data_IF_568591843374
#
_entry.id   IF_568591843374
#
_cell.length_a   1.000
_cell.length_b   1.000
_cell.length_c   1.000
_cell.angle_alpha   90.00
_cell.angle_beta   90.00
_cell.angle_gamma   90.00
#
_symmetry.space_group_name_H-M   'P 1'
#
loop_
_entity.id
_entity.type
_entity.pdbx_description
1 polymer ?
#
# COMPACT_ATOMS: atom_id res chain seq x y z
N UNK A 1 -14.89 -9.35 -5.54
CA UNK A 1 -13.80 -9.50 -4.89
C UNK A 1 -12.99 -11.01 -5.21
N UNK A 2 -11.56 -10.63 -5.29
CA UNK A 2 -10.55 -11.63 -5.74
C UNK A 2 -9.06 -11.51 -5.86
N UNK A 3 -8.65 -12.87 -5.12
CA UNK A 3 -6.92 -12.53 -5.19
C UNK A 3 -6.13 -12.03 -6.41
N UNK A 4 -6.79 -12.31 -7.59
CA UNK A 4 -6.21 -11.91 -8.63
C UNK A 4 -6.61 -10.58 -8.59
N UNK A 5 -6.04 -9.13 -8.16
CA UNK A 5 -6.14 -8.11 -7.84
C UNK A 5 -5.32 -7.30 -8.40
N UNK A 6 -4.27 -7.69 -8.73
CA UNK A 6 -2.90 -6.80 -9.24
C UNK A 6 -3.20 -6.18 -10.66
N UNK A 7 -3.78 -5.21 -10.47
CA UNK A 7 -4.22 -4.85 -12.45
C UNK A 7 -3.54 -3.30 -11.75
N UNK A 8 -3.40 -2.84 -13.21
CA UNK A 8 -3.74 -1.53 -13.45
C UNK A 8 -3.97 -0.82 -14.82
N UNK A 9 -4.62 0.21 -14.53
CA UNK A 9 -5.47 1.09 -15.41
C UNK A 9 -4.39 2.27 -15.86
N UNK A 10 -4.94 2.46 -17.42
CA UNK A 10 -4.19 3.78 -17.62
C UNK A 10 -5.37 4.41 -18.55
N UNK A 11 -5.53 5.47 -18.14
CA UNK A 11 -5.97 6.76 -18.94
C UNK A 11 -4.78 7.63 -19.43
N UNK A 12 -5.06 8.17 -20.74
CA UNK A 12 -4.46 8.99 -22.13
C UNK A 12 -5.54 9.82 -22.63
N UNK A 13 -4.93 10.84 -22.96
CA UNK A 13 -5.84 11.83 -24.14
C UNK A 13 -5.92 10.75 -25.28
N UNK A 14 -7.29 11.26 -25.89
CA UNK A 14 -7.12 10.26 -27.51
C UNK A 14 -6.43 11.22 -28.19
N UNK A 15 -5.59 10.36 -29.49
CA UNK A 15 -4.26 10.59 -30.13
C UNK A 15 -3.34 10.46 -29.45
N UNK A 16 -2.76 10.12 -28.18
CA UNK A 16 -1.80 10.17 -27.61
C UNK A 16 -1.12 9.37 -28.17
N UNK A 17 0.64 9.34 -28.65
CA UNK A 17 1.10 8.04 -28.90
C UNK A 17 2.58 8.45 -28.31
N UNK A 18 3.09 6.79 -28.77
CA UNK A 18 4.36 6.80 -27.97
C UNK A 18 5.54 8.09 -27.90
N UNK A 19 5.71 8.84 -28.82
CA UNK A 19 6.46 10.33 -29.09
C UNK A 19 5.41 11.52 -28.25
N UNK A 20 4.39 11.21 -27.37
CA UNK A 20 3.50 11.85 -27.03
C UNK A 20 4.71 12.60 -25.23
N UNK A 21 5.23 12.19 -25.22
CA UNK A 21 6.20 12.39 -23.64
C UNK A 21 5.05 12.93 -22.45
N UNK A 22 4.32 12.51 -22.26
CA UNK A 22 3.10 12.92 -21.25
C UNK A 22 3.64 12.85 -19.76
N UNK A 23 3.05 13.92 -18.80
CA UNK A 23 3.32 13.25 -17.71
C UNK A 23 2.98 12.37 -17.32
N UNK A 24 2.99 12.00 -16.42
CA UNK A 24 2.40 10.61 -15.54
C UNK A 24 1.95 10.65 -14.34
N UNK A 25 0.64 10.69 -14.06
CA UNK A 25 0.43 11.00 -12.37
C UNK A 25 -0.08 8.87 -12.28
N UNK A 26 0.74 8.82 -10.74
CA UNK A 26 0.69 7.29 -10.47
C UNK A 26 -0.21 7.49 -9.16
N UNK A 27 -1.68 7.04 -8.97
CA UNK A 27 -2.26 7.14 -7.78
C UNK A 27 -2.35 5.77 -7.00
N UNK A 28 -2.26 6.45 -6.43
CA UNK A 28 -2.61 5.15 -5.08
C UNK A 28 -3.86 5.23 -4.05
N UNK A 29 -4.55 4.69 -4.23
CA UNK A 29 -6.24 4.73 -3.70
C UNK A 29 -5.78 4.88 -1.73
N UNK A 30 -6.96 5.59 -1.37
CA UNK A 30 -6.85 5.51 0.21
C UNK A 30 -7.82 4.24 0.28
N UNK A 31 -8.52 3.86 1.87
CA UNK A 31 -9.40 3.22 2.41
C UNK A 31 -8.97 2.27 3.33
N UNK A 32 -8.01 2.56 4.09
CA UNK A 32 -7.67 2.41 5.37
C UNK A 32 -6.99 1.05 5.36
N UNK A 33 -6.01 0.97 4.14
CA UNK A 33 -5.46 -0.32 4.06
C UNK A 33 -6.41 -1.81 3.65
N UNK A 34 -7.78 -1.39 3.76
CA UNK A 34 -8.75 -2.45 4.11
C UNK A 34 -9.69 -2.67 3.14
N UNK A 35 -10.07 -1.07 2.20
CA UNK A 35 -10.96 -1.07 1.04
C UNK A 35 -10.44 -0.54 0.01
N UNK A 36 -11.11 -0.20 -0.90
CA UNK A 36 -10.94 0.13 -2.20
C UNK A 36 -10.77 -0.39 -2.92
N UNK A 37 -10.54 0.35 -4.40
CA UNK A 37 -10.05 -0.29 -5.40
C UNK A 37 -10.02 0.94 -6.76
N UNK A 38 -8.41 0.85 -7.53
CA UNK A 38 -8.26 1.50 -8.46
C UNK A 38 -9.15 2.05 -9.55
N UNK A 39 -10.92 1.21 -9.63
CA UNK A 39 -11.70 1.18 -10.44
C UNK A 39 -12.68 2.57 -10.33
N UNK A 40 -12.45 3.03 -8.55
CA UNK A 40 -13.55 3.76 -7.77
C UNK A 40 -12.87 5.11 -8.24
N UNK A 41 -11.52 5.25 -8.67
CA UNK A 41 -11.49 7.00 -9.59
C UNK A 41 -11.66 6.58 -11.08
N UNK A 42 -11.81 7.55 -11.50
CA UNK A 42 -12.00 7.86 -12.96
C UNK A 42 -11.16 9.25 -13.38
N UNK A 43 -9.98 8.40 -13.95
CA UNK A 43 -8.64 9.63 -14.17
C UNK A 43 -9.03 9.95 -15.86
N UNK A 44 -10.08 9.82 -16.54
CA UNK A 44 -9.90 10.61 -17.44
C UNK A 44 -10.30 11.88 -17.31
N UNK A 45 -9.85 13.24 -16.25
CA UNK A 45 -10.40 14.38 -16.89
C UNK A 45 -8.63 14.84 -16.62
N UNK A 46 -7.51 13.93 -16.38
CA UNK A 46 -6.47 13.93 -16.02
C UNK A 46 -5.05 13.90 -17.24
N UNK A 47 -4.00 14.38 -17.75
CA UNK A 47 -3.25 14.00 -18.81
C UNK A 47 -2.74 12.91 -18.43
N UNK A 48 -2.18 12.46 -18.38
CA UNK A 48 -1.51 10.62 -18.26
C UNK A 48 -1.99 10.28 -16.64
N UNK A 49 -3.16 9.29 -16.41
CA UNK A 49 -3.18 8.72 -15.17
C UNK A 49 -3.34 7.83 -15.01
N UNK A 50 -2.51 7.25 -13.80
CA UNK A 50 -2.32 5.54 -13.62
C UNK A 50 -3.14 5.05 -12.40
N UNK A 51 -4.03 3.90 -12.46
CA UNK A 51 -4.19 3.87 -11.39
C UNK A 51 -3.98 2.22 -11.19
N UNK A 52 -4.09 1.83 -10.02
CA UNK A 52 -3.69 0.24 -9.71
C UNK A 52 -3.92 -0.25 -8.43
N UNK A 53 -4.28 -1.64 -8.24
CA UNK A 53 -4.73 -2.19 -7.08
C UNK A 53 -3.68 -2.69 -6.64
N UNK A 54 -3.74 -2.76 -5.03
CA UNK A 54 -2.42 -3.46 -3.90
C UNK A 54 -3.14 -4.21 -3.23
N UNK A 55 -2.94 -5.52 -2.36
CA UNK A 55 -3.26 -6.45 -1.33
C UNK A 55 -4.27 -5.52 -0.68
N UNK A 56 -4.99 -6.13 0.34
CA UNK A 56 -5.68 -5.20 0.99
C UNK A 56 -5.78 -6.35 2.36
N UNK A 57 -6.22 -5.65 3.98
CA UNK A 57 -5.86 -6.46 5.26
C UNK A 57 -5.28 -7.27 5.51
N UNK A 58 -5.04 -8.14 5.79
CA UNK A 58 -3.93 -9.26 6.42
C UNK A 58 -3.31 -9.52 5.11
N UNK A 59 -3.70 -9.72 3.80
CA UNK A 59 -3.11 -10.39 2.86
C UNK A 59 -1.95 -9.26 2.03
N UNK A 60 -2.42 -8.16 2.30
CA UNK A 60 -1.54 -6.82 1.85
C UNK A 60 -0.53 -6.55 3.02
N UNK A 61 -0.68 -6.65 4.44
CA UNK A 61 0.06 -6.46 5.91
C UNK A 61 -0.32 -7.54 6.83
N UNK A 62 0.56 -8.76 6.42
CA UNK A 62 0.65 -9.74 7.17
C UNK A 62 1.37 -8.85 8.36
N UNK A 63 1.09 -9.16 9.69
CA UNK A 63 1.55 -8.87 11.04
C UNK A 63 2.54 -9.68 12.06
N UNK A 64 2.76 -9.99 13.00
CA UNK A 64 3.49 -10.92 13.98
C UNK A 64 4.33 -11.63 13.63
N UNK A 65 4.94 -11.88 14.60
CA UNK A 65 6.25 -12.57 14.34
C UNK A 65 6.88 -13.50 13.61
N UNK A 66 5.49 -14.54 12.82
CA UNK A 66 6.00 -15.14 11.83
C UNK A 66 6.11 -14.69 10.51
N UNK A 67 5.48 -13.31 10.32
CA UNK A 67 5.29 -12.50 9.06
C UNK A 67 6.40 -12.06 8.92
N UNK A 68 7.22 -11.58 10.30
CA UNK A 68 8.24 -10.67 10.18
C UNK A 68 9.45 -11.51 10.02
N UNK A 69 9.28 -12.95 10.70
CA UNK A 69 10.96 -13.84 9.98
C UNK A 69 10.80 -14.41 9.07
N UNK A 70 9.36 -14.50 8.61
CA UNK A 70 9.35 -14.79 6.81
C UNK A 70 9.80 -13.40 5.78
N UNK A 71 9.87 -12.33 6.77
CA UNK A 71 10.04 -11.25 5.54
C UNK A 71 8.74 -11.16 4.72
N UNK A 72 7.37 -10.98 4.91
CA UNK A 72 6.45 -10.61 4.14
C UNK A 72 6.02 -10.11 5.07
N UNK A 73 6.29 -8.92 5.53
CA UNK A 73 5.80 -7.86 5.78
C UNK A 73 5.59 -6.56 4.60
N UNK A 74 4.62 -5.95 4.87
CA UNK A 74 4.18 -4.80 4.04
C UNK A 74 4.22 -5.01 2.73
N UNK A 75 3.64 -5.96 2.46
CA UNK A 75 3.40 -6.60 0.73
C UNK A 75 2.79 -5.34 -0.51
N UNK A 76 1.56 -4.86 0.41
CA UNK A 76 0.94 -3.55 -0.41
C UNK A 76 1.93 -2.49 -0.73
N UNK A 77 2.92 -2.31 0.13
CA UNK A 77 3.47 -1.36 -0.20
C UNK A 77 4.75 -1.69 -1.20
N UNK A 78 4.86 -3.13 -1.24
CA UNK A 78 5.76 -3.66 -2.59
C UNK A 78 4.94 -3.71 -3.65
N UNK A 79 3.27 -3.85 -3.65
CA UNK A 79 2.72 -3.77 -4.54
C UNK A 79 3.08 -2.89 -5.74
N UNK A 80 2.96 -1.64 -4.65
CA UNK A 80 2.96 -0.57 -5.32
C UNK A 80 4.20 -0.01 -5.72
N UNK A 81 5.26 -0.18 -5.50
CA UNK A 81 6.31 -0.60 -5.67
C UNK A 81 6.53 -1.23 -7.25
N UNK A 82 6.15 -2.24 -7.39
CA UNK A 82 6.12 -3.29 -8.50
C UNK A 82 5.64 -2.96 -9.55
N UNK A 83 4.39 -1.85 -9.30
CA UNK A 83 3.28 -1.01 -10.02
C UNK A 83 4.08 0.15 -10.88
N UNK A 84 5.04 0.88 -9.97
CA UNK A 84 5.71 1.95 -10.34
C UNK A 84 6.87 1.44 -11.25
N UNK A 85 7.35 0.27 -10.96
CA UNK A 85 8.62 -0.40 -12.04
C UNK A 85 8.29 -1.31 -13.47
N UNK A 86 6.97 -1.09 -13.10
CA UNK A 86 6.35 -1.26 -14.58
C UNK A 86 5.90 -0.37 -15.36
N UNK A 87 5.32 0.53 -14.60
CA UNK A 87 5.63 1.96 -15.28
C UNK A 87 6.44 2.45 -15.57
N UNK A 88 7.50 2.03 -15.01
CA UNK A 88 9.40 2.71 -15.45
C UNK A 88 9.44 2.04 -16.86
N UNK A 89 8.77 0.35 -17.23
CA UNK A 89 9.56 -0.17 -18.21
C UNK A 89 8.40 0.18 -19.21
N UNK A 90 7.21 0.62 -19.20
CA UNK A 90 6.24 0.50 -19.85
C UNK A 90 5.92 1.58 -20.14
N UNK A 91 5.45 2.23 -19.90
CA UNK A 91 4.67 3.68 -20.07
C UNK A 91 4.66 4.81 -21.16
N UNK A 92 5.96 4.51 -21.51
CA UNK A 92 6.56 5.14 -22.91
C UNK A 92 5.88 4.23 -24.46
N UNK A 93 5.23 3.14 -24.33
CA UNK A 93 4.47 2.42 -25.12
C UNK A 93 2.53 3.19 -25.28
N UNK A 94 2.63 3.70 -23.91
CA UNK A 94 1.21 4.17 -23.80
C UNK A 94 1.37 5.85 -23.96
N UNK A 95 2.53 6.45 -24.62
CA UNK A 95 2.81 7.77 -24.82
C UNK A 95 3.30 8.89 -23.09
N UNK A 96 3.70 8.21 -22.25
CA UNK A 96 3.65 8.93 -21.04
C UNK A 96 5.30 8.86 -20.99
N UNK A 97 6.08 9.74 -20.38
CA UNK A 97 7.33 9.90 -20.18
C UNK A 97 7.85 9.49 -18.45
N UNK A 98 8.32 8.44 -18.60
CA UNK A 98 9.23 7.76 -17.56
C UNK A 98 9.89 8.21 -16.46
N UNK A 99 10.32 9.40 -17.17
CA UNK A 99 11.27 10.83 -16.36
C UNK A 99 10.35 11.53 -16.01
N UNK A 100 8.93 11.78 -15.94
CA UNK A 100 7.93 12.64 -15.66
C UNK A 100 7.04 12.10 -14.51
N UNK A 101 7.41 11.07 -13.92
CA UNK A 101 5.98 10.52 -13.12
C UNK A 101 6.24 11.44 -11.62
N UNK A 102 5.09 11.44 -11.41
CA UNK A 102 4.81 11.66 -10.16
C UNK A 102 3.84 10.83 -9.49
N UNK A 103 4.05 10.76 -8.57
CA UNK A 103 3.37 9.85 -7.27
C UNK A 103 2.46 10.59 -6.60
N UNK A 104 0.76 9.64 -6.26
CA UNK A 104 0.35 10.52 -5.95
C UNK A 104 -0.84 10.04 -4.89
N UNK A 105 -1.69 9.63 -4.04
CA UNK A 105 -2.34 8.94 -3.57
C UNK A 105 -2.98 10.31 -2.00
N UNK A 106 -3.80 9.33 -1.90
CA UNK A 106 -5.06 10.20 -0.25
C UNK A 106 -5.39 9.33 0.83
N UNK A 107 -5.58 9.30 1.86
CA UNK A 107 -5.49 9.26 3.24
C UNK A 107 -4.37 7.79 2.93
N UNK A 108 -4.76 6.26 3.49
CA UNK A 108 -4.21 5.07 2.98
C UNK A 108 -2.95 5.10 2.25
N UNK A 109 -3.46 5.72 0.77
CA UNK A 109 -2.65 5.84 -0.22
C UNK A 109 -1.46 6.84 -0.53
N UNK A 110 -1.76 7.44 0.54
CA UNK A 110 -0.82 8.96 0.71
C UNK A 110 0.39 8.18 1.63
N UNK A 111 -0.24 7.69 2.91
CA UNK A 111 0.61 7.26 3.84
C UNK A 111 1.62 5.90 3.19
N UNK A 112 0.71 5.30 2.47
CA UNK A 112 2.36 4.17 1.54
C UNK A 112 2.91 4.90 0.73
N UNK A 113 2.18 6.17 -0.38
CA UNK A 113 3.38 6.89 -1.14
C UNK A 113 4.71 7.16 -0.20
N UNK A 114 4.34 7.81 1.16
CA UNK A 114 5.13 8.33 2.04
C UNK A 114 6.20 7.83 2.08
N UNK A 115 5.72 6.41 2.72
CA UNK A 115 6.64 5.56 3.09
C UNK A 115 7.67 4.71 2.05
N UNK A 116 7.13 5.07 1.11
CA UNK A 116 8.08 4.90 -0.23
C UNK A 116 8.92 5.97 -0.43
N UNK A 117 8.22 7.40 -0.20
CA UNK A 117 9.38 8.48 -0.17
C UNK A 117 10.90 8.02 0.78
N UNK A 118 10.35 7.70 2.24
CA UNK A 118 11.13 7.67 2.86
C UNK A 118 12.73 6.98 2.62
N UNK A 119 12.15 5.84 1.40
CA UNK A 119 13.54 5.07 0.72
C UNK A 119 14.04 5.85 -0.43
N UNK A 120 15.36 6.26 -0.49
CA UNK A 120 16.23 7.29 -1.33
C UNK A 120 16.14 6.68 -2.52
N UNK A 121 15.53 5.16 -2.91
CA UNK A 121 15.31 4.86 -3.98
C UNK A 121 13.90 4.95 -5.11
N UNK A 122 13.34 5.60 -4.18
CA UNK A 122 11.74 6.52 -5.14
C UNK A 122 12.59 7.50 -6.00
N UNK A 123 13.23 7.96 -5.77
CA UNK A 123 14.08 8.88 -6.45
C UNK A 123 14.33 8.45 -8.36
N UNK A 124 14.69 7.24 -8.33
CA UNK A 124 14.84 6.14 -9.86
C UNK A 124 13.71 6.16 -10.33
N UNK A 125 12.49 6.03 -10.00
CA UNK A 125 11.24 5.85 -10.09
C UNK A 125 9.80 6.64 -10.13
N UNK A 126 10.52 7.70 -9.32
CA UNK A 126 9.67 8.84 -9.34
C UNK A 126 10.23 10.57 -9.34
N UNK A 127 9.58 11.18 -10.21
CA UNK A 127 10.39 12.16 -9.92
C UNK A 127 9.35 13.66 -8.96
N UNK A 128 8.62 13.45 -8.42
CA UNK A 128 7.57 14.40 -7.71
C UNK A 128 6.45 13.13 -6.87
N UNK A 129 6.19 13.99 -5.77
CA UNK A 129 5.33 13.44 -5.26
C UNK A 129 3.97 14.05 -4.53
N UNK A 130 2.88 13.75 -4.59
CA UNK A 130 1.76 14.73 -3.54
C UNK A 130 1.12 13.60 -2.82
N UNK A 131 1.13 14.24 -1.37
CA UNK A 131 0.59 13.62 0.03
C UNK A 131 -1.26 14.26 0.24
N UNK A 132 -1.72 13.73 0.15
CA UNK A 132 -3.16 14.32 0.30
C UNK A 132 -3.78 13.47 1.27
N UNK A 133 -4.14 14.24 2.52
CA UNK A 133 -4.56 13.54 3.74
C UNK A 133 -3.37 12.74 4.32
N UNK A 134 -2.72 12.29 4.59
CA UNK A 134 -2.01 11.29 4.97
C UNK A 134 -0.50 11.05 4.69
N UNK A 135 0.67 11.07 5.99
CA UNK A 135 2.14 11.10 5.31
C UNK A 135 2.32 9.78 6.44
N UNK A 136 3.65 9.41 6.13
CA UNK A 136 3.88 8.24 7.04
C UNK A 136 4.06 8.76 8.67
N UNK A 137 4.24 9.91 9.02
CA UNK A 137 3.72 9.81 10.65
C UNK A 137 2.24 9.87 11.21
N UNK A 138 1.34 9.52 9.89
CA UNK A 138 -0.39 10.29 10.13
C UNK A 138 -0.65 9.05 11.22
N UNK A 139 -0.32 7.51 11.01
CA UNK A 139 -0.47 6.63 12.15
C UNK A 139 0.95 6.58 13.11
N UNK A 140 0.30 5.79 14.12
CA UNK A 140 1.63 5.13 14.66
C UNK A 140 2.19 4.09 14.61
N UNK A 141 3.21 3.78 14.20
CA UNK A 141 3.95 3.12 13.12
C UNK A 141 4.91 1.56 14.54
N UNK A 142 4.58 0.93 14.51
CA UNK A 142 4.87 -0.45 15.20
C UNK A 142 5.47 -1.23 14.85
N UNK A 143 6.55 -2.71 15.55
CA UNK A 143 6.80 -3.45 15.48
C UNK A 143 5.57 -4.62 14.78
N UNK A 144 5.98 -5.39 13.99
CA UNK A 144 4.92 -6.14 13.71
C UNK A 144 4.21 -7.06 14.95
N UNK A 145 5.34 -7.57 16.08
CA UNK A 145 4.54 -8.33 16.95
C UNK A 145 4.00 -7.41 17.71
N UNK A 146 3.21 -6.04 18.13
CA UNK A 146 2.27 -5.29 18.04
C UNK A 146 1.09 -5.59 18.15
N UNK A 147 0.97 -5.81 16.47
CA UNK A 147 -0.58 -7.12 16.06
C UNK A 147 -0.22 -8.14 15.82
N UNK A 148 0.07 -9.35 17.28
CA UNK A 148 0.34 -10.14 16.85
C UNK A 148 -1.63 -10.83 17.14
N UNK A 149 -1.93 -10.36 17.98
CA UNK A 149 -3.97 -10.49 18.72
C UNK A 149 -4.41 -10.29 17.24
N UNK A 150 -4.28 -9.36 15.94
CA UNK A 150 -5.07 -9.03 15.28
C UNK A 150 -4.45 -10.41 14.05
N UNK A 151 -3.30 -10.26 14.38
CA UNK A 151 -2.86 -11.83 12.82
C UNK A 151 -3.21 -13.16 13.62
N UNK A 152 -3.46 -13.42 14.88
CA UNK A 152 -3.96 -14.51 15.35
C UNK A 152 -5.17 -14.94 15.23
N UNK A 153 -6.45 -13.65 15.40
CA UNK A 153 -7.45 -13.30 15.03
C UNK A 153 -7.66 -13.83 13.62
N UNK A 154 -7.22 -13.30 12.51
CA UNK A 154 -7.19 -13.42 11.85
C UNK A 154 -6.89 -15.04 10.91
N UNK A 155 -6.07 -16.10 11.44
CA UNK A 155 -5.38 -17.13 11.34
C UNK A 155 -6.62 -17.83 11.58
N UNK A 156 -7.03 -17.63 13.20
CA UNK A 156 -7.55 -18.33 13.74
C UNK A 156 -9.33 -18.58 13.45
N UNK A 157 -9.89 -17.58 12.63
CA UNK A 157 -11.55 -17.38 11.78
C UNK A 157 -11.06 -18.20 10.24
N UNK A 158 -9.88 -18.95 9.54
CA UNK A 158 -9.25 -19.22 8.43
C UNK A 158 -9.92 -20.45 9.07
N UNK A 159 -11.02 -21.55 8.64
CA UNK A 159 -11.25 -22.73 9.41
C UNK A 159 -10.01 -23.81 8.91
N UNK A 160 -9.60 -23.68 7.43
CA UNK A 160 -8.57 -24.76 7.32
C UNK A 160 -7.18 -24.31 8.11
N UNK A 161 -6.88 -23.12 8.95
CA UNK A 161 -5.94 -22.77 9.86
C UNK A 161 -5.89 -22.86 10.98
N UNK A 162 -6.97 -22.82 11.54
CA UNK A 162 -7.45 -22.30 12.85
C UNK A 162 -6.66 -23.18 13.73
N UNK A 163 -6.84 -24.43 13.55
CA UNK A 163 -5.47 -25.68 14.68
C UNK A 163 -4.03 -25.27 14.16
N UNK A 164 -4.02 -24.51 13.93
CA UNK A 164 -2.25 -23.95 13.36
C UNK A 164 -1.54 -22.65 14.39
N UNK A 165 -2.96 -22.18 15.12
CA UNK A 165 -2.29 -20.63 15.96
C UNK A 165 -1.36 -21.20 16.65
N UNK A 166 -0.47 -20.07 16.94
CA UNK A 166 0.32 -20.17 18.01
C UNK A 166 1.82 -21.48 17.01
N UNK A 167 1.53 -21.72 15.88
CA UNK A 167 2.73 -22.42 15.53
C UNK A 167 3.42 -21.37 13.93
N UNK A 168 4.42 -22.07 13.99
CA UNK A 168 4.86 -21.46 12.79
C UNK A 168 4.77 -21.76 11.15
N UNK A 169 3.00 -21.99 11.36
CA UNK A 169 2.77 -23.05 10.07
C UNK A 169 1.77 -22.45 9.61
N UNK A 170 1.35 -21.31 10.06
CA UNK A 170 0.37 -20.34 9.49
C UNK A 170 0.31 -19.74 8.27
N UNK A 171 1.29 -19.16 7.77
CA UNK A 171 1.45 -18.76 6.80
C UNK A 171 1.24 -20.14 5.87
N UNK A 172 2.24 -20.72 5.68
CA UNK A 172 2.29 -21.92 4.47
C UNK A 172 0.39 -22.34 4.66
N UNK A 173 -0.11 -22.82 5.95
CA UNK A 173 -1.70 -23.00 5.96
C UNK A 173 -1.62 -22.08 5.29
N UNK A 174 -2.40 -20.57 4.93
CA UNK A 174 -3.04 -19.30 4.76
C UNK A 174 -2.62 -19.66 3.14
N UNK A 175 -1.08 -20.05 2.41
CA UNK A 175 -0.75 -20.11 1.21
C UNK A 175 -1.70 -21.03 0.29
N UNK A 176 -1.80 -22.23 1.27
CA UNK A 176 -2.35 -23.31 0.69
C UNK A 176 -4.30 -23.09 1.14
N UNK A 177 -4.45 -22.42 1.80
CA UNK A 177 -5.94 -22.22 1.67
C UNK A 177 -6.98 -22.03 0.75
N UNK A 178 -7.99 -22.31 0.35
CA UNK A 178 -9.18 -21.69 -0.13
C UNK A 178 -9.35 -20.32 -0.42
N UNK A 179 -9.95 -19.44 -1.42
CA UNK A 179 -10.04 -17.91 -1.40
C UNK A 179 -11.05 -17.87 -0.28
N UNK A 180 -12.20 -19.20 -0.78
CA UNK A 180 -13.55 -18.62 0.46
C UNK A 180 -13.01 -18.99 1.91
N UNK A 181 -12.53 -19.69 2.46
CA UNK A 181 -12.15 -19.79 3.77
C UNK A 181 -10.79 -18.20 4.20
N UNK A 182 -10.10 -18.02 3.44
CA UNK A 182 -9.34 -16.83 3.71
C UNK A 182 -10.75 -15.43 3.52
N UNK A 183 -11.38 -15.22 2.86
CA UNK A 183 -12.56 -14.56 2.78
C UNK A 183 -13.39 -14.27 3.81
N UNK A 184 -13.91 -15.97 4.63
CA UNK A 184 -14.37 -15.87 5.65
C UNK A 184 -13.87 -15.22 6.84
N UNK A 185 -12.08 -15.61 6.89
CA UNK A 185 -11.24 -15.01 8.35
C UNK A 185 -11.22 -13.90 8.05
N UNK A 186 -11.00 -13.04 6.78
CA UNK A 186 -10.93 -11.81 6.49
C UNK A 186 -12.07 -11.15 7.07
N UNK A 187 -13.33 -11.39 6.68
CA UNK A 187 -14.49 -10.89 7.15
C UNK A 187 -14.58 -11.00 8.47
N UNK A 188 -14.65 -11.81 9.54
CA UNK A 188 -14.58 -11.99 10.81
C UNK A 188 -13.59 -11.10 11.00
N UNK A 189 -12.25 -11.90 11.08
CA UNK A 189 -10.95 -10.60 11.61
C UNK A 189 -11.32 -9.07 11.71
N UNK A 190 -11.85 -8.52 10.40
CA UNK A 190 -12.39 -7.08 10.66
C UNK A 190 -13.49 -6.76 11.74
N UNK A 191 -14.48 -7.79 11.77
CA UNK A 191 -15.59 -7.85 12.47
C UNK A 191 -15.28 -7.62 13.94
N UNK A 192 -14.54 -8.16 14.25
CA UNK A 192 -14.40 -8.55 15.81
C UNK A 192 -12.59 -7.50 16.43
N UNK A 193 -11.90 -7.21 15.78
CA UNK A 193 -11.24 -6.09 16.25
C UNK A 193 -11.58 -5.01 16.62
N UNK A 194 -11.13 -4.44 17.89
CA UNK A 194 -11.16 -3.03 18.53
C UNK A 194 -10.58 -1.79 18.10
N UNK A 195 -9.44 -2.69 17.13
CA UNK A 195 -8.58 -1.40 16.62
C UNK A 195 -9.13 -0.98 15.51
N UNK A 196 -8.89 0.23 15.08
CA UNK A 196 -9.33 1.02 13.44
C UNK A 196 -8.81 0.15 12.79
N UNK A 197 -7.21 0.18 12.79
CA UNK A 197 -6.38 0.16 11.81
C UNK A 197 -5.42 -1.66 11.84
N UNK A 198 -6.38 -2.78 12.25
CA UNK A 198 -5.43 -3.86 12.76
C UNK A 198 -4.36 -4.20 11.44
N UNK A 199 -4.75 -4.64 9.98
CA UNK A 199 -3.58 -4.43 9.37
C UNK A 199 -3.40 -2.98 8.13
N UNK A 200 -2.11 -2.28 8.84
CA UNK A 200 -1.20 -1.40 8.67
C UNK A 200 0.10 -1.52 8.27
N UNK A 201 0.94 -0.65 7.50
CA UNK A 201 2.67 -0.59 7.52
C UNK A 201 3.31 -0.74 8.60
N UNK A 202 3.63 -1.48 8.74
CA UNK A 202 4.85 -2.01 9.95
C UNK A 202 6.13 -1.74 9.82
N UNK A 203 6.98 -1.64 10.81
CA UNK A 203 8.41 -1.56 10.77
C UNK A 203 9.11 -2.80 10.11
N UNK A 204 9.51 -3.28 8.92
CA UNK A 204 10.23 -4.57 8.68
C UNK A 204 11.73 -4.66 8.53
N UNK A 205 12.13 -3.96 9.43
CA UNK A 205 13.55 -4.31 9.42
C UNK A 205 14.83 -3.52 8.87
N UNK A 206 15.94 -3.49 9.01
CA UNK A 206 17.21 -2.62 8.12
C UNK A 206 16.72 -2.88 6.80
N UNK A 207 16.36 -3.74 6.00
CA UNK A 207 16.55 -3.89 4.74
C UNK A 207 14.81 -3.90 4.03
N UNK A 208 13.97 -3.63 4.71
CA UNK A 208 12.69 -3.57 4.32
C UNK A 208 12.47 -2.00 3.80
N UNK A 209 10.96 -2.04 3.28
CA UNK A 209 10.28 -0.25 2.79
C UNK A 209 10.10 0.40 4.24
N UNK A 210 10.13 -0.15 5.63
CA UNK A 210 9.93 0.64 6.38
C UNK A 210 10.67 0.52 7.70
N UNK A 211 11.80 0.66 7.41
CA UNK A 211 13.51 0.19 8.38
C UNK A 211 13.69 1.14 9.73
N UNK A 212 12.75 2.19 10.08
CA UNK A 212 12.80 2.61 11.26
C UNK A 212 11.83 3.83 11.12
N UNK A 213 11.08 4.43 12.65
CA UNK A 213 10.36 5.27 12.28
C UNK A 213 10.72 6.57 11.79
N UNK A 214 9.83 7.08 10.87
CA UNK A 214 9.73 8.16 9.92
C UNK A 214 10.62 9.10 10.14
N UNK A 215 10.51 9.80 11.76
CA UNK A 215 11.09 10.96 12.36
C UNK A 215 13.15 10.64 12.38
N UNK A 216 13.00 9.28 12.50
CA UNK A 216 14.47 8.85 12.82
C UNK A 216 15.17 8.73 11.48
N UNK A 217 14.45 8.35 10.30
CA UNK A 217 14.44 8.33 9.03
C UNK A 217 14.26 9.73 8.41
N UNK A 218 13.87 10.79 8.62
CA UNK A 218 13.92 11.91 8.65
C UNK A 218 15.30 12.99 9.47
N UNK A 219 15.44 12.50 10.57
CA UNK A 219 16.32 13.04 11.14
C UNK A 219 18.07 12.50 10.65
N UNK A 220 18.30 11.58 10.17
CA UNK A 220 19.45 11.10 9.35
C UNK A 220 19.22 11.57 8.02
N UNK A 221 18.87 11.92 7.32
CA UNK A 221 18.33 12.28 5.88
C UNK A 221 17.94 11.59 5.62
N UNK A 222 17.65 10.19 5.49
CA UNK A 222 17.18 8.82 4.72
C UNK A 222 16.01 9.19 4.34
N UNK A 223 15.42 9.98 2.94
CA UNK A 223 14.60 10.33 2.43
C UNK A 223 14.85 10.43 0.91
N UNK A 224 13.90 10.61 -0.22
CA UNK A 224 13.95 10.94 -1.28
C UNK A 224 13.74 12.27 -1.71
N UNK A 225 14.85 13.03 -2.25
CA UNK A 225 15.13 13.94 -2.26
C UNK A 225 14.21 14.89 -3.63
N UNK A 226 13.10 14.58 -3.53
CA UNK A 226 12.18 14.92 -4.97
C UNK A 226 11.48 16.08 -4.50
N UNK A 227 11.23 17.13 -5.01
CA UNK A 227 9.69 17.74 -4.92
C UNK A 227 8.37 17.49 -4.20
N UNK A 228 8.42 17.82 -3.57
CA UNK A 228 6.42 17.27 -2.78
C UNK A 228 5.21 18.69 -2.59
N UNK A 229 3.88 18.46 -2.85
CA UNK A 229 2.68 18.95 -2.54
C UNK A 229 2.42 17.94 -1.29
N UNK A 230 2.17 18.49 -0.28
CA UNK A 230 1.23 18.06 1.10
C UNK A 230 0.30 18.93 1.37
N UNK A 231 -0.83 18.22 2.34
CA UNK A 231 -2.30 19.11 1.92
C UNK A 231 -3.39 18.28 2.65
N UNK A 232 -3.65 18.78 3.75
CA UNK A 232 -4.99 18.03 4.56
C UNK A 232 -6.32 19.17 4.13
N UNK A 233 -7.33 18.35 4.60
CA UNK A 233 -8.43 18.58 4.29
C UNK A 233 -8.60 19.87 5.54
N UNK A 234 -9.86 20.98 5.75
CA UNK A 234 -9.98 21.78 7.48
C UNK A 234 -10.08 21.08 8.47
N UNK A 235 -11.28 19.95 7.91
CA UNK A 235 -12.41 19.25 9.00
C UNK A 235 -12.47 18.01 9.06
N UNK A 236 -10.85 17.51 8.62
CA UNK A 236 -10.64 15.65 8.69
C UNK A 236 -11.19 14.64 9.68
N UNK A 237 -11.38 14.71 11.17
CA UNK A 237 -11.86 14.37 11.99
C UNK A 237 -13.19 13.79 12.00
N UNK A 238 -14.26 15.17 11.04
CA UNK A 238 -15.60 15.09 11.04
C UNK A 238 -16.21 13.78 10.22
N UNK A 239 -15.36 13.20 9.17
CA UNK A 239 -15.99 12.12 8.85
C UNK A 239 -15.62 10.91 9.88
N UNK A 240 -15.24 11.08 10.80
CA UNK A 240 -15.02 9.78 11.69
C UNK A 240 -15.25 9.69 13.27
N UNK A 241 -16.27 11.14 13.43
CA UNK A 241 -16.87 11.03 14.68
C UNK A 241 -18.34 10.31 14.58
N UNK A 242 -18.12 8.96 15.34
CA UNK A 242 -19.71 8.40 15.30
C UNK A 242 -19.81 8.43 17.09
#
# INVERSE_FOLDING_TARGET
MSEDCLTINIFRPSGANELSSLPVLFWTHGGGYQTGSASSFNGSALVAQINFNYRLGPLGFPQGAEAASRGILNLAIRDQLAALEWVQRSIGAFGGDKDKVTVFGESAGSVMTSVLFLNPSVSKVARAAIFESGSASSTLTFDAQHREDPWTNFVESVPSCSSLVGTSLTVDCLQSANSSDVLEGLLQAMAETDEQLPFDPTLDGAHGLSPDLPSQLLSRGQFSRLPFIAGTNLDEGTAWLS
#
